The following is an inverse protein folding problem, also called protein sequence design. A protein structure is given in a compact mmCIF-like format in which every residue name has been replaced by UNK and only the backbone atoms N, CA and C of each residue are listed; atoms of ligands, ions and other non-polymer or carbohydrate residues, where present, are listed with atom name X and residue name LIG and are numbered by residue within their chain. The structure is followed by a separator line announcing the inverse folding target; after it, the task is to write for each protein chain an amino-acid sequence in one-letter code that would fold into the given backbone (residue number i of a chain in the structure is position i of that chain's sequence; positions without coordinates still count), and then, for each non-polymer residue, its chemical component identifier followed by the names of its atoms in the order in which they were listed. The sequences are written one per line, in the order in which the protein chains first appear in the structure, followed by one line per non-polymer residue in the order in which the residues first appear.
data_IF_352824505852
#
_entry.id   IF_352824505852
#
_cell.length_a   1.000
_cell.length_b   1.000
_cell.length_c   1.000
_cell.angle_alpha   90.00
_cell.angle_beta   90.00
_cell.angle_gamma   90.00
#
_symmetry.space_group_name_H-M   'P 1'
#
loop_
_entity.id
_entity.type
_entity.pdbx_description
1 polymer ?
#
# COMPACT_ATOMS: atom_id res chain seq x y z
N UNK A 1 16.49 30.81 -15.66
CA UNK A 1 15.91 30.49 -16.76
C UNK A 1 15.23 29.27 -16.27
N UNK A 2 13.92 28.85 -16.33
CA UNK A 2 13.39 27.38 -16.18
C UNK A 2 12.83 27.02 -17.28
N UNK A 3 13.29 25.73 -17.45
CA UNK A 3 13.34 25.45 -19.10
C UNK A 3 11.61 25.12 -18.49
N UNK A 4 11.28 25.11 -20.05
CA UNK A 4 9.86 24.99 -20.19
C UNK A 4 9.25 23.27 -20.22
N UNK A 5 9.08 22.94 -19.71
CA UNK A 5 8.46 21.57 -19.26
C UNK A 5 8.07 21.04 -20.74
N UNK A 6 8.62 20.15 -21.33
CA UNK A 6 8.35 19.19 -22.56
C UNK A 6 7.03 18.56 -21.95
N UNK A 7 5.53 18.54 -22.52
CA UNK A 7 4.44 17.39 -21.96
C UNK A 7 5.03 15.81 -21.69
N UNK A 8 6.09 15.76 -22.38
CA UNK A 8 6.66 14.53 -22.82
C UNK A 8 7.53 13.84 -21.39
N UNK A 9 8.29 14.95 -20.97
CA UNK A 9 8.99 14.65 -19.46
C UNK A 9 8.37 14.84 -18.40
N UNK A 10 7.32 15.03 -18.36
CA UNK A 10 6.76 14.99 -17.31
C UNK A 10 6.29 13.52 -16.87
N UNK A 11 5.99 12.60 -17.17
CA UNK A 11 6.17 11.23 -17.28
C UNK A 11 7.49 10.43 -16.85
N UNK A 12 8.84 11.00 -16.42
CA UNK A 12 10.10 10.71 -16.16
C UNK A 12 10.33 10.82 -14.39
N UNK A 13 9.05 11.40 -14.02
CA UNK A 13 8.96 11.69 -12.71
C UNK A 13 8.26 10.07 -12.05
N UNK A 14 9.00 9.56 -11.18
CA UNK A 14 7.87 8.12 -10.80
C UNK A 14 7.36 8.82 -9.54
N UNK A 15 6.73 10.02 -9.34
CA UNK A 15 6.11 10.15 -7.98
C UNK A 15 4.76 10.40 -9.13
N UNK A 16 4.96 11.40 -10.49
CA UNK A 16 3.47 11.46 -11.09
C UNK A 16 3.16 10.25 -12.00
N UNK A 17 3.90 9.65 -12.76
CA UNK A 17 3.93 8.38 -13.25
C UNK A 17 2.70 7.17 -12.22
N UNK A 18 3.34 7.26 -11.12
CA UNK A 18 2.67 6.04 -10.38
C UNK A 18 1.56 6.76 -9.36
N UNK A 19 0.97 8.06 -9.88
CA UNK A 19 -0.17 8.48 -9.36
C UNK A 19 -1.26 8.62 -10.77
N UNK A 20 -0.64 8.67 -11.97
CA UNK A 20 -1.44 8.04 -13.22
C UNK A 20 -2.08 6.13 -13.15
N UNK A 21 -1.04 6.01 -12.80
CA UNK A 21 -1.35 4.32 -12.45
C UNK A 21 -2.51 4.31 -11.13
N UNK A 22 -2.31 5.16 -9.88
CA UNK A 22 -3.38 5.35 -8.88
C UNK A 22 -4.25 5.93 -9.74
N UNK A 23 -4.82 6.84 -10.29
CA UNK A 23 -6.23 7.14 -11.22
C UNK A 23 -6.87 5.80 -11.78
N UNK A 24 -5.73 5.23 -13.05
CA UNK A 24 -6.40 3.95 -13.64
C UNK A 24 -6.92 2.87 -12.86
N UNK A 25 -6.38 2.90 -10.84
CA UNK A 25 -6.78 1.96 -10.45
C UNK A 25 -7.85 1.93 -9.85
N UNK A 26 -8.17 3.07 -8.99
CA UNK A 26 -9.37 3.96 -8.54
C UNK A 26 -10.49 3.93 -9.23
N UNK A 27 -10.23 4.40 -10.80
CA UNK A 27 -11.41 4.52 -11.80
C UNK A 27 -12.58 5.69 -11.54
N UNK A 28 -13.47 5.08 -11.46
CA UNK A 28 -14.52 5.85 -11.11
C UNK A 28 -15.25 5.99 -9.53
N UNK A 29 -13.99 4.83 -8.48
CA UNK A 29 -14.48 4.55 -7.15
C UNK A 29 -15.15 6.13 -6.36
N UNK A 30 -16.33 6.42 -6.52
CA UNK A 30 -16.45 7.72 -5.00
C UNK A 30 -15.28 7.89 -3.94
N UNK A 31 -15.30 8.97 -3.72
CA UNK A 31 -14.67 9.75 -2.82
C UNK A 31 -15.32 9.42 -1.33
N UNK A 32 -14.43 8.53 -0.08
CA UNK A 32 -15.13 8.13 0.97
C UNK A 32 -14.40 8.49 1.73
N UNK A 33 -14.67 8.48 3.26
CA UNK A 33 -13.41 8.64 4.05
C UNK A 33 -12.52 9.74 4.65
N UNK A 34 -13.64 10.82 4.06
CA UNK A 34 -12.70 12.20 4.12
C UNK A 34 -12.71 12.94 5.22
N UNK A 35 -10.81 13.28 5.44
CA UNK A 35 -10.41 13.84 6.70
C UNK A 35 -9.98 14.77 6.75
N UNK A 36 -9.81 15.93 7.19
CA UNK A 36 -8.96 17.56 7.28
C UNK A 36 -8.73 17.78 8.98
N UNK A 37 -7.59 18.58 8.62
CA UNK A 37 -7.63 19.31 10.32
C UNK A 37 -7.86 20.27 9.94
N UNK A 38 -9.27 20.82 8.79
CA UNK A 38 -9.14 22.47 8.66
C UNK A 38 -7.81 23.44 8.18
N UNK A 39 -7.45 23.35 7.78
CA UNK A 39 -5.90 23.70 7.19
C UNK A 39 -5.03 22.89 6.38
N UNK A 40 -3.42 22.55 6.95
CA UNK A 40 -2.87 22.37 5.49
C UNK A 40 -2.42 21.22 5.17
N UNK A 41 -3.46 19.75 5.98
CA UNK A 41 -3.73 18.91 6.15
C UNK A 41 -5.09 18.10 5.60
N UNK A 42 -4.81 17.00 4.53
CA UNK A 42 -5.97 16.35 4.26
C UNK A 42 -5.57 14.87 3.56
N UNK A 43 -6.64 13.92 3.73
CA UNK A 43 -6.73 12.83 3.23
C UNK A 43 -7.95 12.13 2.73
N UNK A 44 -7.99 11.05 2.50
CA UNK A 44 -9.30 10.64 1.51
C UNK A 44 -9.35 8.86 0.99
N UNK A 45 -10.00 8.33 0.94
CA UNK A 45 -10.15 6.84 -0.07
C UNK A 45 -10.90 7.49 -1.11
N UNK A 46 -10.52 6.39 -1.86
CA UNK A 46 -11.34 6.16 -3.41
C UNK A 46 -12.10 4.56 -3.61
N UNK A 47 -13.61 4.66 -2.99
CA UNK A 47 -13.92 3.45 -2.25
C UNK A 47 -12.81 2.79 -1.54
N UNK A 48 -12.66 1.28 -2.39
CA UNK A 48 -12.15 0.67 -1.16
C UNK A 48 -10.66 -0.04 -2.01
N UNK A 49 -10.37 1.06 -3.38
CA UNK A 49 -9.02 0.82 -4.60
C UNK A 49 -8.14 1.61 -3.47
N UNK A 50 -8.11 2.99 -3.68
CA UNK A 50 -7.00 3.58 -3.14
C UNK A 50 -6.90 4.65 -1.71
N UNK A 51 -6.00 4.90 -1.05
CA UNK A 51 -6.17 5.91 0.04
C UNK A 51 -4.84 6.92 -0.60
N UNK A 52 -5.05 8.50 -0.44
CA UNK A 52 -4.20 9.28 -0.59
C UNK A 52 -4.16 10.15 0.66
N UNK A 53 -3.27 10.79 1.23
CA UNK A 53 -2.93 11.77 2.67
C UNK A 53 -1.99 12.88 1.91
N UNK A 54 -1.75 14.09 2.34
CA UNK A 54 -1.52 14.95 1.92
C UNK A 54 -1.05 16.04 3.49
N UNK A 55 0.29 16.34 3.78
CA UNK A 55 0.89 17.51 4.98
C UNK A 55 1.48 18.32 3.94
N UNK A 56 0.97 19.68 3.18
CA UNK A 56 1.66 20.75 3.26
C UNK A 56 1.93 22.12 4.75
N UNK A 57 2.01 21.52 6.08
CA UNK A 57 2.10 22.29 6.96
C UNK A 57 2.92 21.30 7.77
N UNK A 58 3.96 22.89 8.20
CA UNK A 58 4.81 22.62 8.97
C UNK A 58 4.74 21.79 10.54
N UNK A 59 3.25 20.82 10.49
CA UNK A 59 3.47 19.99 11.85
C UNK A 59 3.12 18.75 10.79
N UNK A 60 3.66 17.78 12.04
CA UNK A 60 3.35 16.04 11.55
C UNK A 60 2.28 15.86 11.40
N UNK A 61 1.91 15.09 10.45
CA UNK A 61 0.59 14.24 10.15
C UNK A 61 0.84 12.97 10.96
N UNK A 62 0.37 12.86 12.40
CA UNK A 62 0.67 10.81 12.45
C UNK A 62 -0.74 10.97 13.15
N UNK A 63 -1.64 9.94 12.70
CA UNK A 63 -2.87 9.65 12.74
C UNK A 63 -2.87 8.49 11.99
N UNK A 64 -4.15 7.92 13.02
CA UNK A 64 -4.93 6.71 12.87
C UNK A 64 -6.11 7.43 11.62
N UNK A 65 -6.07 6.79 10.16
CA UNK A 65 -7.25 7.31 9.22
C UNK A 65 -7.73 6.20 8.58
N UNK A 66 -8.87 6.52 8.23
CA UNK A 66 -9.89 4.89 7.68
C UNK A 66 -9.49 4.86 5.92
N UNK A 67 -8.77 4.19 5.91
CA UNK A 67 -8.48 3.89 4.61
C UNK A 67 -9.58 3.56 3.07
N UNK A 68 -10.30 2.77 4.17
CA UNK A 68 -11.51 1.86 3.21
C UNK A 68 -10.50 0.79 2.57
N UNK A 69 -9.49 0.58 2.72
CA UNK A 69 -8.92 -0.81 2.47
C UNK A 69 -8.82 -2.12 2.95
N UNK A 70 -8.48 -2.98 2.42
CA UNK A 70 -8.84 -4.31 3.54
C UNK A 70 -7.67 -4.39 4.09
N UNK A 71 -7.36 -5.43 5.12
CA UNK A 71 -6.35 -5.36 5.71
C UNK A 71 -4.77 -6.13 5.52
N UNK A 72 -3.81 -5.60 5.25
CA UNK A 72 -2.59 -5.69 4.75
C UNK A 72 -1.61 -4.80 4.73
N UNK A 73 0.04 -5.40 4.07
CA UNK A 73 0.52 -4.49 4.10
C UNK A 73 0.65 -3.26 2.67
N UNK A 74 0.80 -2.48 2.11
CA UNK A 74 1.08 -1.70 1.23
C UNK A 74 1.99 -0.87 1.11
N UNK A 75 2.52 -0.48 -0.08
CA UNK A 75 3.87 0.09 -0.77
C UNK A 75 3.01 1.89 -0.60
N UNK A 76 3.71 2.52 -0.27
CA UNK A 76 3.65 3.69 -0.65
C UNK A 76 4.28 4.05 -2.19
N UNK A 77 3.37 4.70 -2.89
CA UNK A 77 3.49 4.49 -4.28
C UNK A 77 4.47 6.20 -4.61
N UNK A 78 4.35 7.01 -3.57
CA UNK A 78 4.88 8.30 -3.57
C UNK A 78 6.23 8.12 -3.38
N UNK A 79 6.80 7.69 -2.47
CA UNK A 79 8.02 7.16 -2.15
C UNK A 79 8.81 5.67 -2.68
N UNK A 80 7.84 5.24 -3.21
CA UNK A 80 8.77 4.07 -3.90
C UNK A 80 7.87 3.29 -5.10
N UNK A 81 7.83 2.05 -5.05
CA UNK A 81 7.29 1.12 -5.69
C UNK A 81 7.05 -0.15 -5.35
N UNK A 82 6.43 -1.23 -5.84
CA UNK A 82 6.74 -2.85 -5.47
C UNK A 82 7.56 -3.32 -6.86
N UNK A 83 8.53 -3.85 -5.82
CA UNK A 83 9.27 -4.72 -6.79
C UNK A 83 9.84 -5.80 -6.44
N UNK A 84 9.88 -7.33 -7.07
CA UNK A 84 9.56 -8.05 -6.46
C UNK A 84 9.31 -8.78 -5.21
N UNK A 85 7.79 -8.31 -5.02
CA UNK A 85 7.08 -8.80 -4.08
C UNK A 85 7.30 -8.00 -3.00
N UNK A 86 8.53 -6.52 -2.92
CA UNK A 86 8.68 -6.26 -1.97
C UNK A 86 8.19 -4.13 -1.85
N UNK A 87 8.28 -3.33 -1.25
CA UNK A 87 8.00 -1.94 -1.40
C UNK A 87 9.84 -1.50 -1.18
N UNK A 88 10.15 -0.61 -2.28
CA UNK A 88 11.67 -0.10 -2.17
C UNK A 88 11.53 1.28 -1.06
N UNK A 89 9.96 2.04 -1.21
CA UNK A 89 9.72 3.15 -0.71
C UNK A 89 9.21 2.62 0.89
N UNK A 90 8.51 3.84 1.77
CA UNK A 90 7.34 3.44 2.86
C UNK A 90 6.74 2.09 2.80
N UNK A 91 6.48 1.51 3.82
CA UNK A 91 5.15 0.84 3.92
C UNK A 91 4.31 1.36 4.91
N UNK A 92 2.68 0.91 4.21
CA UNK A 92 1.78 1.33 5.52
C UNK A 92 1.19 -0.05 5.62
N UNK A 93 0.58 -0.40 7.01
CA UNK A 93 -0.08 -1.60 7.50
C UNK A 93 -1.40 -1.03 7.77
N UNK A 94 -2.49 -1.87 6.62
CA UNK A 94 -3.71 -1.40 7.35
C UNK A 94 -4.30 -2.46 8.28
N UNK A 95 -4.85 -2.07 9.27
CA UNK A 95 -5.77 -3.50 10.06
C UNK A 95 -6.79 -3.87 9.52
N UNK A 96 -7.14 -4.65 10.96
CA UNK A 96 -8.85 -5.43 10.36
C UNK A 96 -9.83 -4.16 10.03
N UNK A 97 -9.91 -3.05 10.56
CA UNK A 97 -10.83 -1.87 10.91
C UNK A 97 -10.58 -1.12 9.70
N UNK A 98 -9.68 -1.18 8.53
CA UNK A 98 -9.39 -0.23 7.50
C UNK A 98 -8.60 0.87 7.73
N UNK A 99 -8.20 0.56 9.20
CA UNK A 99 -7.39 1.65 9.92
C UNK A 99 -5.63 1.43 9.33
N UNK A 100 -5.47 2.76 8.72
CA UNK A 100 -3.84 2.80 9.24
C UNK A 100 -3.05 3.52 9.54
N UNK A 101 -1.83 3.83 10.37
CA UNK A 101 -1.16 4.90 10.74
C UNK A 101 -0.40 5.57 9.59
N UNK A 102 -0.98 6.60 9.52
CA UNK A 102 -0.55 7.17 8.85
C UNK A 102 0.52 8.29 9.46
N UNK A 103 1.70 8.74 8.49
CA UNK A 103 2.67 9.46 9.22
C UNK A 103 3.43 10.16 8.12
N UNK A 104 3.50 11.55 7.86
CA UNK A 104 4.23 12.18 7.12
C UNK A 104 4.64 13.58 7.87
N UNK A 105 5.95 13.47 7.65
CA UNK A 105 6.83 14.10 8.31
C UNK A 105 6.42 16.27 7.88
N UNK A 106 7.09 17.09 8.28
CA UNK A 106 7.10 18.36 7.69
C UNK A 106 8.06 18.34 6.93
N UNK A 107 9.66 17.72 6.77
CA UNK A 107 10.37 17.54 6.09
C UNK A 107 10.69 16.13 5.23
N UNK A 108 9.54 15.48 5.03
CA UNK A 108 9.49 14.25 4.23
C UNK A 108 9.34 14.83 2.66
N UNK A 109 10.26 14.51 1.96
CA UNK A 109 10.49 15.11 0.55
C UNK A 109 9.24 15.05 -0.47
N UNK A 110 8.56 14.68 -0.22
CA UNK A 110 7.11 14.46 -1.20
C UNK A 110 5.59 15.27 -0.36
N UNK A 111 6.07 14.93 0.84
CA UNK A 111 4.91 15.86 1.70
C UNK A 111 3.32 14.96 1.23
N UNK A 112 3.36 13.55 0.90
CA UNK A 112 2.32 12.98 0.27
C UNK A 112 2.62 11.55 0.30
N UNK A 113 1.59 10.55 0.84
CA UNK A 113 1.49 8.98 1.03
C UNK A 113 -0.01 8.99 0.01
N UNK A 114 0.43 7.54 -0.54
CA UNK A 114 -0.59 7.15 -1.24
C UNK A 114 -0.28 5.82 -1.59
N UNK A 115 -1.79 4.92 -1.51
CA UNK A 115 -1.47 3.51 -1.68
C UNK A 115 -3.03 2.94 -2.39
N UNK A 116 -2.37 1.90 -2.66
CA UNK A 116 -3.23 1.23 -3.82
C UNK A 116 -3.78 -0.30 -4.36
N UNK A 117 -4.24 -1.49 -4.11
CA UNK A 117 -4.71 -2.13 -5.02
C UNK A 117 -3.77 -3.77 -3.97
N UNK A 118 -2.42 -3.90 -4.67
CA UNK A 118 -1.38 -4.59 -4.47
C UNK A 118 -1.09 -4.44 -3.21
N UNK A 119 -1.30 -5.59 -1.89
CA UNK A 119 -0.50 -5.86 -0.62
C UNK A 119 0.74 -6.41 -1.10
N UNK A 120 2.02 -6.30 -0.55
CA UNK A 120 3.14 -6.97 -0.64
C UNK A 120 3.21 -8.39 0.34
N UNK A 121 3.81 -9.44 0.19
CA UNK A 121 3.88 -10.84 0.05
C UNK A 121 4.73 -10.35 2.12
N UNK A 122 3.96 -10.03 2.85
CA UNK A 122 4.26 -10.37 4.05
C UNK A 122 5.14 -11.78 4.22
N UNK A 123 6.00 -12.05 4.41
CA UNK A 123 6.70 -13.00 4.62
C UNK A 123 6.48 -13.70 5.59
N UNK A 124 5.49 -14.80 5.39
CA UNK A 124 4.93 -15.30 6.32
C UNK A 124 6.00 -15.97 7.43
N UNK A 125 6.11 -15.77 8.73
CA UNK A 125 7.33 -16.82 9.60
C UNK A 125 6.75 -18.04 8.55
N UNK A 126 7.73 -18.53 7.95
CA UNK A 126 8.42 -19.64 7.33
C UNK A 126 7.20 -21.04 8.31
N UNK A 127 5.48 -20.80 7.79
CA UNK A 127 5.02 -22.41 8.20
C UNK A 127 5.44 -22.94 7.30
N UNK A 128 6.53 -23.71 7.66
CA UNK A 128 6.52 -25.22 6.67
C UNK A 128 5.07 -25.89 6.68
N UNK A 129 4.71 -25.79 5.57
CA UNK A 129 3.49 -26.62 5.41
C UNK A 129 4.43 -27.91 4.90
N UNK A 130 4.56 -28.86 6.24
CA UNK A 130 4.55 -29.64 6.08
C UNK A 130 3.25 -30.87 4.85
N UNK A 131 3.62 -31.04 3.47
CA UNK A 131 3.41 -31.56 2.81
C UNK A 131 2.89 -33.11 3.39
N UNK A 132 1.98 -33.07 3.96
CA UNK A 132 1.11 -34.60 4.46
C UNK A 132 1.50 -35.14 3.11
N UNK A 133 2.52 -35.72 2.34
CA UNK A 133 2.58 -36.84 1.67
C UNK A 133 1.84 -37.90 1.82
N UNK A 134 0.52 -37.85 1.42
CA UNK A 134 -0.27 -39.40 1.52
C UNK A 134 0.79 -40.30 0.32
N UNK A 135 1.15 -41.21 0.65
CA UNK A 135 1.50 -42.63 0.03
C UNK A 135 0.93 -43.36 0.68
N UNK A 136 -0.08 -44.16 0.37
CA UNK A 136 -0.50 -45.84 0.71
C UNK A 136 0.85 -46.69 0.73
N UNK A 137 1.21 -47.68 1.67
CA UNK A 137 1.23 -49.18 1.04
C UNK A 137 2.29 -49.86 2.64
N UNK A 138 1.69 -50.81 3.17
CA UNK A 138 1.72 -51.74 4.09
C UNK A 138 1.23 -52.22 4.89
N UNK A 139 0.12 -52.37 4.41
CA UNK A 139 -0.95 -53.78 4.81
C UNK A 139 -0.45 -54.77 4.43
N UNK A 140 0.90 -55.45 4.91
CA UNK A 140 0.47 -57.02 4.83
C UNK A 140 2.10 -57.64 5.83
N UNK A 141 1.78 -57.82 7.19
CA UNK A 141 2.32 -58.50 7.89
C UNK A 141 1.46 -59.44 8.46
N UNK A 142 1.16 -60.92 7.35
CA UNK A 142 0.87 -61.72 8.38
C UNK A 142 0.96 -62.35 9.76
N UNK A 143 -0.80 -62.35 10.05
CA UNK A 143 -0.53 -62.84 11.37
C UNK A 143 0.18 -64.00 11.78
N UNK A 144 1.36 -64.01 12.42
CA UNK A 144 1.67 -65.69 13.05
C UNK A 144 1.04 -65.31 14.25
N UNK A 145 0.43 -66.59 14.67
CA UNK A 145 -0.16 -67.30 15.98
C UNK A 145 -1.26 -67.91 15.35
#
# INVERSE_FOLDING_TARGET
MIPMLDHRTILKWPQIYNMVAFRNVVADAAITNWWTNDDDQVAFSRGNKGFVAFNNGNTALRRWLTTGLSAGRYCDVISGMLSGGRCTGKTIDVNENSLALIEILPNDLDGVVAIYGKKTIIQSPITIKRKQVFSRAQNKRKRRF
#
